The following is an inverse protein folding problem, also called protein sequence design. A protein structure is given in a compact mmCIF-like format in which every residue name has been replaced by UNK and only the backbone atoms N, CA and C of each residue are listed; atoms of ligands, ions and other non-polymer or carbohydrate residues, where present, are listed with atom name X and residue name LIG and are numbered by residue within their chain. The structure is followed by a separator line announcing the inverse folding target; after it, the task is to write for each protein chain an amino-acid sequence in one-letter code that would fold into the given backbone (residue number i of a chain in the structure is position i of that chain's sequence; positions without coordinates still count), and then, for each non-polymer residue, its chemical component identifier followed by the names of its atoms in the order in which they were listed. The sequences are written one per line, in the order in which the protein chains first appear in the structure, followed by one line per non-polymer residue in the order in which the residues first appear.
data_IF_655846648141
#
_entry.id   IF_655846648141
#
_cell.length_a   1.000
_cell.length_b   1.000
_cell.length_c   1.000
_cell.angle_alpha   90.00
_cell.angle_beta   90.00
_cell.angle_gamma   90.00
#
_symmetry.space_group_name_H-M   'P 1'
#
loop_
_entity.id
_entity.type
_entity.pdbx_description
1 polymer ?
#
# COMPACT_ATOMS: atom_id res chain seq x y z
N UNK A 1 20.03 11.02 -4.53
CA UNK A 1 19.62 9.81 -5.13
C UNK A 1 17.84 10.15 -5.04
N UNK A 2 17.24 9.93 -6.39
CA UNK A 2 15.89 10.37 -6.34
C UNK A 2 14.75 10.42 -5.13
N UNK A 3 13.94 11.61 -4.69
CA UNK A 3 13.01 11.35 -3.52
C UNK A 3 11.92 10.06 -4.00
N UNK A 4 12.09 9.47 -2.53
CA UNK A 4 10.96 8.59 -2.75
C UNK A 4 9.34 8.52 -3.20
N UNK A 5 9.17 10.03 -2.89
CA UNK A 5 7.35 9.91 -3.16
C UNK A 5 7.73 10.47 -4.39
N UNK A 6 8.75 10.48 -5.75
CA UNK A 6 8.27 10.99 -6.91
C UNK A 6 8.22 9.74 -7.72
N UNK A 7 9.16 8.76 -7.46
CA UNK A 7 9.08 7.59 -7.86
C UNK A 7 7.29 6.79 -7.78
N UNK A 8 7.05 6.71 -6.65
CA UNK A 8 5.97 6.70 -6.17
C UNK A 8 4.77 6.75 -7.31
N UNK A 9 4.97 8.43 -6.82
CA UNK A 9 3.96 9.35 -7.69
C UNK A 9 4.03 8.37 -9.23
N UNK A 10 4.90 8.43 -9.66
CA UNK A 10 5.12 8.04 -11.38
C UNK A 10 4.57 6.48 -11.60
N UNK A 11 4.96 5.48 -10.61
CA UNK A 11 4.55 4.48 -10.85
C UNK A 11 3.17 4.48 -10.39
N UNK A 12 2.38 5.16 -9.92
CA UNK A 12 0.70 5.49 -9.65
C UNK A 12 0.52 5.93 -10.64
N UNK A 13 1.18 6.86 -11.25
CA UNK A 13 0.35 7.27 -12.57
C UNK A 13 0.23 6.45 -13.65
N UNK A 14 1.45 5.75 -13.81
CA UNK A 14 1.19 4.35 -14.88
C UNK A 14 0.47 3.51 -14.32
N UNK A 15 0.12 2.78 -13.75
CA UNK A 15 -1.18 2.07 -12.76
C UNK A 15 -2.58 2.73 -13.10
N UNK A 16 -2.40 3.94 -12.65
CA UNK A 16 -3.96 4.62 -13.37
C UNK A 16 -3.42 4.45 -14.99
N UNK A 17 -3.05 4.28 -15.63
CA UNK A 17 -3.03 4.80 -17.02
C UNK A 17 -3.60 3.37 -17.59
N UNK A 18 -3.07 2.75 -16.98
CA UNK A 18 -3.20 0.88 -17.45
C UNK A 18 -4.52 0.22 -16.35
N UNK A 19 -5.10 0.78 -15.45
CA UNK A 19 -6.35 0.50 -15.26
C UNK A 19 -6.07 -0.36 -13.91
N UNK A 20 -5.15 -0.10 -13.64
CA UNK A 20 -4.81 -1.34 -12.64
C UNK A 20 -5.14 -0.04 -11.08
N UNK A 21 -5.81 -1.09 -10.03
CA UNK A 21 -6.11 -0.34 -8.73
C UNK A 21 -5.45 0.14 -8.17
N UNK A 22 -5.63 1.52 -7.62
CA UNK A 22 -4.60 2.55 -6.73
C UNK A 22 -5.37 3.00 -5.27
N UNK A 23 -6.61 2.00 -5.35
CA UNK A 23 -7.05 2.91 -3.79
C UNK A 23 -7.65 1.42 -3.12
N UNK A 24 -7.95 1.43 -1.96
CA UNK A 24 -8.22 0.14 -1.24
C UNK A 24 -9.73 -0.45 -1.54
N UNK A 25 -10.59 0.83 -1.75
CA UNK A 25 -11.81 1.04 -2.23
C UNK A 25 -11.89 -0.31 -3.77
N UNK A 26 -10.99 -0.05 -4.65
CA UNK A 26 -11.14 -0.76 -5.78
C UNK A 26 -10.60 -2.13 -5.68
N UNK A 27 -10.86 -2.45 -4.55
CA UNK A 27 -10.07 -4.43 -4.15
C UNK A 27 -11.17 -4.55 -3.70
N UNK A 28 -12.09 -3.69 -2.88
CA UNK A 28 -12.96 -4.28 -2.10
C UNK A 28 -12.87 -3.94 -0.38
N UNK A 29 -11.97 -2.89 -0.33
CA UNK A 29 -11.48 -2.70 1.16
C UNK A 29 -11.88 -1.55 1.56
N UNK A 30 -12.29 -1.50 2.83
CA UNK A 30 -12.61 -0.04 3.33
C UNK A 30 -11.72 0.30 4.22
N UNK A 31 -11.30 1.37 3.73
CA UNK A 31 -9.74 2.21 4.19
C UNK A 31 -9.93 2.22 6.28
N UNK A 32 -11.64 2.81 6.46
CA UNK A 32 -12.11 3.22 7.54
C UNK A 32 -12.52 2.25 8.38
N UNK A 33 -12.46 0.94 7.65
CA UNK A 33 -12.74 -0.43 8.72
C UNK A 33 -11.83 -1.41 9.03
N UNK A 34 -11.07 -0.79 10.29
CA UNK A 34 -9.60 -1.45 11.01
C UNK A 34 -9.89 -2.75 11.23
N UNK A 35 -11.10 -3.65 11.54
CA UNK A 35 -11.00 -5.16 11.03
C UNK A 35 -10.36 -5.87 9.63
N UNK A 36 -10.76 -4.96 9.14
CA UNK A 36 -10.34 -5.41 7.54
C UNK A 36 -8.81 -5.58 7.18
N UNK A 37 -8.69 -3.99 7.51
CA UNK A 37 -7.18 -3.61 7.94
C UNK A 37 -6.21 -5.04 8.76
N UNK A 38 -6.79 -5.07 9.88
CA UNK A 38 -5.66 -6.16 10.42
C UNK A 38 -6.30 -7.12 10.16
N UNK A 39 -6.87 -8.01 9.37
CA UNK A 39 -6.55 -8.97 8.53
C UNK A 39 -5.93 -8.96 7.43
N UNK A 40 -5.87 -7.84 6.85
CA UNK A 40 -4.60 -7.84 5.76
C UNK A 40 -3.33 -7.71 5.88
N UNK A 41 -3.22 -6.84 7.03
CA UNK A 41 -1.37 -6.78 7.59
C UNK A 41 -1.81 -8.04 8.49
N UNK A 42 -2.14 -9.10 9.40
CA UNK A 42 -1.72 -10.01 9.86
C UNK A 42 -1.39 -11.19 8.69
N UNK A 43 -2.46 -11.25 7.63
CA UNK A 43 -2.27 -12.08 6.22
C UNK A 43 -0.86 -12.11 5.73
N UNK A 44 -0.58 -10.68 5.52
CA UNK A 44 0.84 -10.09 4.68
C UNK A 44 1.90 -10.68 5.56
N UNK A 45 1.95 -10.54 7.49
CA UNK A 45 3.23 -10.63 7.74
C UNK A 45 3.10 -11.55 8.48
N UNK A 46 2.71 -12.95 7.79
CA UNK A 46 2.48 -14.10 8.12
C UNK A 46 3.06 -15.01 6.78
N UNK A 47 3.33 -14.09 5.75
CA UNK A 47 4.04 -14.27 4.42
C UNK A 47 6.07 -14.27 4.75
N UNK A 48 6.07 -15.72 4.20
CA UNK A 48 7.60 -15.43 4.59
C UNK A 48 8.49 -14.89 4.04
N UNK A 49 8.29 -14.02 2.97
CA UNK A 49 9.16 -13.25 2.01
C UNK A 49 9.31 -11.97 2.57
N UNK A 50 8.58 -11.50 3.59
CA UNK A 50 8.57 -9.86 4.23
C UNK A 50 10.15 -9.80 4.69
N UNK A 51 10.30 -10.97 5.22
CA UNK A 51 12.31 -11.02 5.57
C UNK A 51 12.98 -10.44 4.84
N UNK A 52 12.54 -11.10 3.53
CA UNK A 52 14.05 -10.93 2.67
C UNK A 52 13.84 -9.55 2.18
N UNK A 53 12.96 -8.34 2.77
CA UNK A 53 13.57 -6.56 2.00
C UNK A 53 14.93 -6.51 3.15
N UNK A 54 15.16 -5.17 3.15
CA UNK A 54 16.40 -4.56 3.96
C UNK A 54 16.17 -4.17 5.06
N UNK A 55 15.13 -3.86 5.32
CA UNK A 55 14.63 -3.19 6.92
C UNK A 55 13.75 -3.76 7.01
N UNK A 56 13.31 -4.07 8.59
CA UNK A 56 12.38 -4.70 9.46
C UNK A 56 11.08 -3.95 9.20
N UNK A 57 10.44 -5.28 8.50
CA UNK A 57 9.22 -4.76 8.36
C UNK A 57 8.02 -5.02 9.72
N UNK A 58 7.15 -3.73 10.46
CA UNK A 58 6.44 -4.47 11.41
C UNK A 58 5.06 -4.19 10.65
N UNK A 59 3.82 -4.78 11.59
CA UNK A 59 2.74 -4.75 11.80
C UNK A 59 2.16 -3.36 11.17
N UNK A 60 2.71 -1.89 12.17
CA UNK A 60 2.30 -0.62 12.13
C UNK A 60 2.88 0.12 11.09
N UNK A 61 4.07 -0.05 10.54
CA UNK A 61 4.84 0.39 9.61
C UNK A 61 4.11 -0.26 8.03
N UNK A 62 3.85 -1.43 8.41
CA UNK A 62 3.10 -1.82 7.06
C UNK A 62 1.75 -1.64 7.04
N UNK A 63 0.85 -1.51 7.89
CA UNK A 63 -0.83 -0.65 8.11
C UNK A 63 -0.61 0.88 7.48
N UNK A 64 0.72 1.55 8.12
CA UNK A 64 1.13 2.84 7.93
C UNK A 64 1.43 3.51 6.66
N UNK A 65 2.15 2.33 5.61
CA UNK A 65 2.90 2.01 4.42
C UNK A 65 1.30 1.65 3.10
N UNK A 66 0.61 1.07 3.72
CA UNK A 66 -1.35 0.59 2.61
C UNK A 66 -2.11 1.78 2.62
N UNK A 67 -2.00 2.67 4.03
CA UNK A 67 -2.65 3.34 4.10
C UNK A 67 -2.08 4.90 3.09
N UNK A 68 -0.79 5.05 3.33
CA UNK A 68 -0.33 6.15 2.48
C UNK A 68 -0.15 5.96 1.20
N UNK A 69 -0.38 4.71 0.81
CA UNK A 69 -0.52 4.07 -0.72
C UNK A 69 -1.98 4.19 -1.56
N UNK A 70 -2.98 4.42 -0.43
CA UNK A 70 -4.78 4.91 -0.80
C UNK A 70 -4.29 5.92 -0.76
N UNK A 71 -4.10 6.82 -0.12
CA UNK A 71 -4.02 8.19 -0.06
C UNK A 71 -3.31 8.89 -1.09
N UNK A 72 -2.32 8.52 -1.64
CA UNK A 72 -1.24 8.48 -2.50
C UNK A 72 -2.31 8.15 -4.07
N UNK A 73 -2.81 7.15 -3.74
CA UNK A 73 -4.43 7.28 -5.04
C UNK A 73 -4.97 7.79 -5.36
N UNK A 74 -5.45 8.71 -3.82
CA UNK A 74 -6.38 9.40 -4.05
C UNK A 74 -6.10 10.80 -3.91
N UNK A 75 -4.98 11.14 -4.74
CA UNK A 75 -4.70 12.49 -5.39
C UNK A 75 -4.78 12.30 -6.35
N UNK A 76 -4.27 11.30 -7.52
CA UNK A 76 -3.91 10.67 -8.92
C UNK A 76 -5.56 10.58 -9.30
N UNK A 77 -6.05 9.83 -8.69
CA UNK A 77 -7.84 9.35 -9.18
C UNK A 77 -8.32 10.08 -8.91
#
# INVERSE_FOLDING_TARGET
LESDLAEAEKAARFFAAVGLPLRLADIGIDPDNGRELDVVVAGAMAFPFLCNMPDPVTPERLLAAILAADELGARIV
#
